data_IF_485555231245
#
_entry.id   IF_485555231245
#
_cell.length_a   1.000
_cell.length_b   1.000
_cell.length_c   1.000
_cell.angle_alpha   90.00
_cell.angle_beta   90.00
_cell.angle_gamma   90.00
#
_symmetry.space_group_name_H-M   'P 1'
#
loop_
_entity.id
_entity.type
_entity.pdbx_description
1 polymer ?
#
# COMPACT_ATOMS: atom_id res chain seq x y z
N UNK A 1 8.09 -8.40 21.65
CA UNK A 1 8.15 -8.56 22.68
C UNK A 1 8.70 -6.92 23.21
N UNK A 2 8.19 -6.70 24.23
CA UNK A 2 8.51 -5.34 24.89
C UNK A 2 9.75 -5.20 25.83
N UNK A 3 10.20 -6.68 25.85
CA UNK A 3 11.43 -6.70 27.03
C UNK A 3 12.52 -7.30 25.81
N UNK A 4 13.81 -6.76 26.34
CA UNK A 4 14.92 -6.94 25.65
C UNK A 4 15.20 -8.47 26.17
N UNK A 5 15.92 -9.46 25.08
CA UNK A 5 15.92 -11.08 24.92
C UNK A 5 17.37 -10.44 25.17
N UNK A 6 18.05 -11.32 25.64
CA UNK A 6 19.94 -11.60 25.46
C UNK A 6 20.55 -12.70 25.07
N UNK A 7 20.94 -13.33 24.77
CA UNK A 7 21.77 -14.55 24.29
C UNK A 7 22.57 -14.92 24.97
N UNK A 8 23.20 -15.42 25.66
CA UNK A 8 23.88 -16.07 26.57
C UNK A 8 24.85 -17.11 25.16
N UNK A 9 26.03 -17.33 25.03
CA UNK A 9 26.70 -18.39 23.99
C UNK A 9 27.79 -18.29 24.16
N UNK A 10 28.67 -19.35 24.04
CA UNK A 10 30.35 -19.20 23.98
C UNK A 10 31.03 -19.34 22.32
N UNK A 11 31.65 -17.65 22.01
CA UNK A 11 31.83 -17.88 20.81
C UNK A 11 33.61 -18.84 20.54
N UNK A 12 33.38 -19.55 19.99
CA UNK A 12 34.93 -20.15 19.62
C UNK A 12 35.53 -19.82 18.46
N UNK A 13 37.00 -19.01 18.62
CA UNK A 13 37.57 -18.84 17.52
C UNK A 13 38.87 -19.53 17.66
N UNK A 14 39.59 -19.27 16.49
CA UNK A 14 41.01 -19.99 16.07
C UNK A 14 41.61 -18.83 15.78
N UNK A 15 42.84 -19.25 16.41
CA UNK A 15 43.70 -18.39 16.73
C UNK A 15 45.26 -19.15 16.15
N UNK A 16 46.14 -18.83 15.24
CA UNK A 16 47.17 -19.11 14.45
C UNK A 16 47.10 -20.20 13.29
N UNK A 17 47.68 -20.51 12.60
CA UNK A 17 47.91 -21.61 11.69
C UNK A 17 48.54 -22.70 11.66
N UNK A 18 48.39 -24.18 11.09
CA UNK A 18 48.95 -25.36 10.89
C UNK A 18 48.51 -25.74 12.55
N UNK A 19 49.87 -26.61 13.10
CA UNK A 19 49.91 -27.53 13.99
C UNK A 19 49.13 -26.37 15.50
N UNK A 20 49.90 -25.23 15.18
CA UNK A 20 49.65 -24.26 16.38
C UNK A 20 48.46 -23.97 16.80
N UNK A 21 47.33 -23.84 16.10
CA UNK A 21 46.09 -23.27 16.02
C UNK A 21 45.54 -23.74 17.38
N UNK A 22 44.88 -22.60 18.33
CA UNK A 22 44.95 -22.51 19.74
C UNK A 22 43.07 -22.08 19.72
N UNK A 23 42.10 -23.15 20.14
CA UNK A 23 40.97 -22.74 20.59
C UNK A 23 40.78 -21.65 22.08
N UNK A 24 40.18 -20.53 21.25
CA UNK A 24 39.80 -19.40 22.01
C UNK A 24 38.33 -19.22 22.11
N UNK A 25 37.59 -19.71 23.58
CA UNK A 25 36.55 -19.32 24.05
C UNK A 25 36.32 -17.98 24.26
N UNK A 26 35.46 -17.34 24.15
CA UNK A 26 34.56 -15.96 24.56
C UNK A 26 33.18 -15.96 25.26
N UNK A 27 33.00 -16.19 26.08
CA UNK A 27 31.46 -15.72 26.47
C UNK A 27 31.29 -14.31 26.37
N UNK A 28 29.69 -14.71 25.29
CA UNK A 28 29.09 -13.26 24.85
C UNK A 28 27.87 -13.51 25.65
N UNK A 29 27.07 -12.38 26.08
CA UNK A 29 25.99 -12.01 26.16
C UNK A 29 25.40 -10.87 24.88
N UNK A 30 24.63 -11.23 24.36
CA UNK A 30 24.01 -10.40 23.57
C UNK A 30 22.51 -9.92 22.64
N UNK A 31 21.77 -9.02 22.90
CA UNK A 31 20.75 -8.99 22.75
C UNK A 31 20.43 -8.98 21.41
N UNK A 32 19.49 -10.02 21.61
CA UNK A 32 19.00 -10.31 20.18
C UNK A 32 17.33 -9.62 19.38
N UNK A 33 17.35 -9.14 20.61
CA UNK A 33 15.43 -8.13 19.92
C UNK A 33 16.46 -6.73 20.17
N UNK A 34 15.30 -6.20 18.96
CA UNK A 34 15.70 -4.67 19.68
C UNK A 34 14.24 -4.26 19.97
N UNK A 35 14.14 -4.66 21.31
CA UNK A 35 13.11 -4.78 22.74
C UNK A 35 11.80 -4.15 22.56
N UNK A 36 11.62 -2.98 21.31
CA UNK A 36 10.64 -1.86 21.09
C UNK A 36 9.69 -1.92 19.51
N UNK A 37 8.52 -2.40 19.44
CA UNK A 37 7.88 -2.27 18.40
C UNK A 37 8.53 -1.03 17.47
N UNK A 38 8.57 -1.23 16.36
CA UNK A 38 9.17 -0.09 15.27
C UNK A 38 8.02 0.87 14.90
N UNK A 39 6.88 0.39 15.05
CA UNK A 39 5.94 1.70 14.98
C UNK A 39 5.86 2.36 16.01
N UNK A 40 6.43 2.23 17.51
CA UNK A 40 6.07 2.70 18.42
C UNK A 40 7.18 3.50 18.44
N UNK A 41 8.32 3.81 18.25
CA UNK A 41 8.98 4.66 18.48
C UNK A 41 9.06 6.62 17.73
N UNK A 42 9.77 7.23 18.17
CA UNK A 42 9.63 8.68 17.56
C UNK A 42 10.09 8.31 15.65
N UNK A 43 9.44 9.02 14.79
CA UNK A 43 9.60 8.64 13.71
C UNK A 43 11.45 9.30 13.66
N UNK A 44 11.62 10.61 14.48
CA UNK A 44 12.94 11.55 14.38
C UNK A 44 14.25 10.40 14.69
N UNK A 45 13.82 9.12 15.40
CA UNK A 45 14.67 8.01 15.79
C UNK A 45 14.96 7.11 14.89
N UNK A 46 13.90 7.04 13.79
CA UNK A 46 14.19 5.92 13.11
C UNK A 46 14.69 6.77 11.53
N UNK A 47 15.54 5.96 10.48
CA UNK A 47 15.56 6.08 9.22
C UNK A 47 15.27 4.83 8.19
N UNK A 48 14.88 5.60 6.80
CA UNK A 48 14.64 4.98 6.04
C UNK A 48 14.85 3.30 5.96
N UNK A 49 16.23 2.95 6.52
CA UNK A 49 16.94 1.79 6.14
C UNK A 49 16.34 0.70 7.44
N UNK A 50 15.62 1.76 8.85
CA UNK A 50 15.26 0.96 9.75
C UNK A 50 13.75 0.42 9.43
N UNK A 51 13.25 0.85 8.12
CA UNK A 51 11.96 0.79 8.07
C UNK A 51 12.00 -0.04 6.95
N UNK A 52 12.93 0.00 6.01
CA UNK A 52 12.72 -1.44 4.47
C UNK A 52 13.72 -2.69 5.23
N UNK A 53 14.51 -2.67 6.80
CA UNK A 53 14.30 -3.72 7.10
C UNK A 53 13.11 -4.45 7.66
N UNK A 54 12.38 -3.46 8.61
CA UNK A 54 11.76 -4.07 9.57
C UNK A 54 10.55 -4.68 8.22
N UNK A 55 10.05 -4.19 6.92
CA UNK A 55 9.40 -4.84 6.07
C UNK A 55 9.76 -5.50 5.72
N UNK A 56 10.90 -6.10 4.87
CA UNK A 56 11.58 -6.78 4.71
C UNK A 56 11.35 -8.45 5.40
N UNK A 57 11.96 -8.36 6.80
CA UNK A 57 12.32 -9.42 7.62
C UNK A 57 10.44 -9.68 7.95
N UNK A 58 9.57 -8.72 8.47
CA UNK A 58 7.86 -9.03 9.03
C UNK A 58 7.33 -9.36 7.94
N UNK A 59 7.21 -9.25 6.71
CA UNK A 59 6.44 -9.47 5.50
C UNK A 59 7.30 -10.66 4.07
N UNK A 60 8.24 -10.80 4.83
CA UNK A 60 9.27 -11.89 4.00
C UNK A 60 9.19 -11.33 2.36
N UNK A 61 9.39 -10.38 2.29
CA UNK A 61 9.78 -9.52 0.99
C UNK A 61 11.37 -9.67 0.96
N UNK A 62 11.62 -9.20 -0.56
CA UNK A 62 13.36 -9.18 -0.70
C UNK A 62 13.66 -7.95 -0.73
N UNK A 63 12.85 -7.08 -1.51
CA UNK A 63 12.75 -5.98 -2.37
C UNK A 63 12.46 -5.25 -1.26
N UNK A 64 12.83 -3.60 -1.15
CA UNK A 64 12.40 -2.63 -0.89
C UNK A 64 10.58 -2.31 -1.29
N UNK A 65 10.10 -1.57 -0.40
CA UNK A 65 8.79 -1.34 -0.71
C UNK A 65 8.76 -0.38 -1.54
N UNK A 66 8.05 -0.01 -2.47
CA UNK A 66 7.65 1.49 -3.09
C UNK A 66 7.34 2.64 -2.34
N UNK A 67 6.68 2.42 -1.18
CA UNK A 67 6.12 3.70 -0.16
C UNK A 67 6.10 3.04 1.30
N UNK A 68 6.50 3.87 2.25
CA UNK A 68 5.86 3.33 3.42
C UNK A 68 4.92 5.12 4.15
N UNK A 69 3.91 4.52 4.95
CA UNK A 69 3.47 5.51 5.47
C UNK A 69 2.95 5.25 7.07
N UNK A 70 3.77 5.81 8.12
CA UNK A 70 3.89 5.85 9.46
C UNK A 70 3.34 6.57 9.92
N UNK A 71 2.32 6.45 10.78
CA UNK A 71 1.38 7.91 11.49
C UNK A 71 1.00 6.93 12.69
N UNK A 72 0.74 8.21 13.71
CA UNK A 72 0.27 8.21 15.42
C UNK A 72 -0.75 9.06 15.69
N UNK A 73 -1.86 8.82 15.91
CA UNK A 73 -3.06 9.55 16.26
C UNK A 73 -2.94 9.82 17.80
N UNK A 74 -3.08 10.82 18.19
CA UNK A 74 -3.37 11.30 19.64
C UNK A 74 -4.81 12.30 19.74
N UNK A 75 -5.85 11.32 20.74
CA UNK A 75 -6.96 12.29 20.97
C UNK A 75 -8.20 11.27 21.18
N UNK A 76 -8.63 11.34 20.86
CA UNK A 76 -9.90 10.82 21.30
C UNK A 76 -10.02 9.56 21.82
N UNK A 77 -9.64 8.67 20.46
CA UNK A 77 -9.12 7.23 20.33
C UNK A 77 -7.72 7.36 19.78
N UNK A 78 -6.70 6.38 20.49
CA UNK A 78 -5.28 6.34 20.14
C UNK A 78 -4.80 4.90 19.49
N UNK A 79 -3.86 5.62 18.18
CA UNK A 79 -3.31 4.53 17.95
C UNK A 79 -2.57 4.92 16.93
N UNK A 80 -1.68 3.75 16.44
CA UNK A 80 -0.08 3.89 15.75
C UNK A 80 -0.35 2.70 14.37
N UNK A 81 -0.36 3.24 13.44
CA UNK A 81 -0.03 2.73 12.12
C UNK A 81 1.09 3.19 11.60
N UNK A 82 1.56 2.17 10.77
CA UNK A 82 2.87 2.02 9.47
C UNK A 82 2.37 1.21 8.74
N UNK A 83 2.42 1.31 7.57
CA UNK A 83 1.66 1.03 6.30
C UNK A 83 2.85 0.96 5.20
N UNK A 84 2.78 -0.01 4.20
CA UNK A 84 3.81 -0.01 3.45
C UNK A 84 2.80 -0.64 1.89
N UNK A 85 3.46 0.10 1.19
CA UNK A 85 3.17 -0.04 -0.35
C UNK A 85 4.22 -1.21 -1.02
N UNK A 86 3.95 -2.28 -1.13
CA UNK A 86 5.12 -3.37 -2.04
C UNK A 86 5.59 -2.88 -3.56
N UNK A 87 7.01 -2.83 -3.58
CA UNK A 87 7.07 -2.21 -4.91
C UNK A 87 6.69 -2.94 -6.13
N UNK A 88 5.96 -4.42 -6.16
CA UNK A 88 5.09 -5.01 -7.07
C UNK A 88 4.03 -5.82 -6.76
N UNK A 89 2.69 -5.97 -7.21
CA UNK A 89 1.38 -6.12 -6.56
C UNK A 89 1.97 -8.00 -6.37
N UNK A 90 1.10 -8.58 -5.10
CA UNK A 90 1.37 -10.01 -4.95
C UNK A 90 1.20 -10.48 -6.25
N UNK A 91 1.30 -11.82 -6.42
CA UNK A 91 0.70 -12.64 -7.70
C UNK A 91 -0.39 -12.93 -7.26
N UNK A 92 -0.94 -13.16 -6.44
CA UNK A 92 -2.21 -14.03 -5.93
C UNK A 92 -2.97 -12.91 -5.44
N UNK A 93 -2.97 -11.86 -5.19
CA UNK A 93 -3.44 -10.40 -4.59
C UNK A 93 -5.21 -10.55 -5.27
N UNK A 94 -5.36 -11.04 -6.64
CA UNK A 94 -6.40 -11.10 -7.12
C UNK A 94 -7.18 -12.40 -6.98
N UNK A 95 -7.12 -13.65 -5.93
CA UNK A 95 -7.49 -14.56 -5.79
C UNK A 95 -8.25 -14.24 -4.62
N UNK A 96 -9.22 -15.44 -4.59
CA UNK A 96 -10.53 -15.56 -3.72
C UNK A 96 -9.78 -15.66 -2.42
N UNK A 97 -8.87 -16.64 -1.98
CA UNK A 97 -8.42 -16.65 -0.63
C UNK A 97 -6.85 -15.91 -0.15
N UNK A 98 -7.03 -14.54 -0.87
CA UNK A 98 -5.79 -13.86 -0.71
C UNK A 98 -6.07 -13.08 0.42
N UNK A 99 -5.18 -13.02 1.31
CA UNK A 99 -4.85 -12.45 2.62
C UNK A 99 -4.20 -11.02 2.77
N UNK A 100 -5.09 -9.85 2.91
CA UNK A 100 -4.50 -8.85 3.59
C UNK A 100 -3.41 -8.85 3.94
N UNK A 101 -2.25 -8.33 3.97
CA UNK A 101 -1.18 -8.16 4.87
C UNK A 101 -1.14 -6.75 5.62
N UNK A 102 -2.13 -6.12 6.26
CA UNK A 102 -2.39 -5.44 7.36
C UNK A 102 -2.68 -6.41 9.09
N UNK A 103 -1.61 -6.36 9.93
CA UNK A 103 -2.10 -7.14 11.29
C UNK A 103 -2.43 -5.86 12.26
N UNK A 104 -3.31 -6.72 13.02
CA UNK A 104 -4.06 -5.88 14.00
C UNK A 104 -3.30 -6.05 15.36
N UNK A 105 -2.87 -5.43 16.03
CA UNK A 105 -2.37 -5.40 17.41
C UNK A 105 -3.12 -4.00 18.26
N UNK A 106 -3.36 -4.50 19.79
CA UNK A 106 -3.46 -3.87 21.13
C UNK A 106 -2.44 -3.76 21.87
N UNK A 107 -2.20 -3.11 22.32
CA UNK A 107 -1.49 -2.41 23.22
C UNK A 107 -0.26 -3.47 22.56
N UNK A 108 0.28 -3.64 21.65
CA UNK A 108 1.64 -4.28 21.19
C UNK A 108 1.32 -5.59 21.52
N UNK A 109 0.28 -5.97 21.84
CA UNK A 109 -0.13 -7.28 21.55
C UNK A 109 -0.82 -7.93 20.26
N UNK A 110 -0.43 -8.95 19.56
CA UNK A 110 -0.79 -9.19 18.36
C UNK A 110 -2.29 -9.95 18.64
N UNK A 111 -2.88 -9.49 17.87
CA UNK A 111 -4.44 -9.98 17.38
C UNK A 111 -4.46 -10.81 16.76
N UNK A 112 -4.44 -10.60 15.24
CA UNK A 112 -4.94 -11.29 14.12
C UNK A 112 -4.30 -10.27 12.52
N UNK A 113 -4.02 -11.34 11.66
CA UNK A 113 -3.70 -10.87 10.69
C UNK A 113 -4.44 -11.10 9.77
N UNK A 114 -5.92 -12.09 9.57
CA UNK A 114 -7.03 -12.20 8.22
C UNK A 114 -7.92 -11.65 9.24
N UNK A 115 -7.80 -10.22 9.36
CA UNK A 115 -9.02 -9.15 9.44
C UNK A 115 -9.75 -8.00 8.39
N UNK A 116 -10.29 -9.07 7.27
CA UNK A 116 -10.83 -8.05 6.35
C UNK A 116 -11.32 -6.70 5.96
N UNK A 117 -11.91 -6.72 7.56
CA UNK A 117 -12.04 -5.32 7.82
C UNK A 117 -11.43 -4.33 8.30
N UNK A 118 -10.15 -4.52 8.58
CA UNK A 118 -9.40 -3.37 8.58
C UNK A 118 -9.14 -2.05 7.77
N UNK A 119 -8.95 -2.83 6.55
CA UNK A 119 -8.55 -1.83 5.31
C UNK A 119 -10.02 -2.50 4.20
N UNK A 120 -10.47 -1.33 3.44
CA UNK A 120 -11.31 -1.46 2.05
C UNK A 120 -10.50 -2.51 1.42
N UNK A 121 -11.29 -3.54 0.60
CA UNK A 121 -10.87 -4.16 -0.78
C UNK A 121 -10.12 -3.54 -1.44
N UNK A 122 -10.29 -2.48 -1.75
CA UNK A 122 -9.24 -1.80 -3.30
C UNK A 122 -8.14 -1.24 -2.35
N UNK A 123 -7.59 -1.51 -1.11
CA UNK A 123 -7.03 -1.06 -0.29
C UNK A 123 -5.35 -2.59 -0.04
N UNK A 124 -6.00 -3.64 -0.36
CA UNK A 124 -5.32 -4.86 -0.08
C UNK A 124 -4.11 -5.09 -0.35
N UNK A 125 -3.28 -4.13 -1.54
CA UNK A 125 -2.04 -4.28 -1.51
C UNK A 125 -1.29 -4.00 -0.26
N UNK A 126 -1.45 -3.60 0.57
CA UNK A 126 -1.31 -2.53 1.81
C UNK A 126 -0.79 -3.80 2.76
N UNK A 127 0.22 -3.49 3.03
CA UNK A 127 1.01 -4.44 4.42
C UNK A 127 1.32 -3.58 5.26
N UNK A 128 1.18 -4.07 6.08
CA UNK A 128 1.22 -3.26 7.60
C UNK A 128 1.06 -3.33 9.40
N UNK A 129 0.51 -3.09 9.80
CA UNK A 129 0.21 -2.86 11.10
C UNK A 129 -0.18 -1.40 11.99
N UNK A 130 -1.18 -2.23 12.09
CA UNK A 130 -2.34 -0.92 13.07
C UNK A 130 -2.10 -1.57 15.00
N UNK A 131 -1.57 -0.54 15.57
CA UNK A 131 -2.07 -0.84 17.11
C UNK A 131 -2.01 0.02 17.84
N UNK A 132 -3.91 -0.42 18.11
CA UNK A 132 -4.12 0.45 19.52
C UNK A 132 -4.17 0.45 20.52
N UNK A 133 -4.46 1.78 20.99
CA UNK A 133 -4.43 1.23 22.92
C UNK A 133 -6.02 1.16 23.61
N UNK A 134 -6.80 1.42 22.61
CA UNK A 134 -8.12 1.87 23.09
C UNK A 134 -9.14 0.51 22.67
N UNK A 135 -8.78 -0.10 21.94
CA UNK A 135 -9.28 -1.25 21.59
C UNK A 135 -8.97 -2.61 23.25
N UNK A 136 -9.86 -3.71 23.13
CA UNK A 136 -9.63 -3.97 24.54
C UNK A 136 -9.11 -5.63 24.09
N UNK A 137 -8.04 -6.10 24.58
CA UNK A 137 -7.41 -7.30 24.63
C UNK A 137 -8.21 -8.90 24.36
N UNK A 138 -9.25 -8.33 24.73
CA UNK A 138 -9.95 -9.77 24.92
C UNK A 138 -11.11 -9.98 23.80
N UNK A 139 -11.11 -9.19 22.58
CA UNK A 139 -11.26 -8.92 21.37
C UNK A 139 -11.70 -9.99 20.53
N UNK A 140 -12.64 -11.15 20.78
CA UNK A 140 -12.92 -11.36 19.51
C UNK A 140 -13.31 -11.22 18.09
N UNK A 141 -13.09 -11.92 16.85
CA UNK A 141 -13.63 -11.51 15.70
C UNK A 141 -14.51 -10.87 15.35
N UNK A 142 -16.24 -11.79 15.91
CA UNK A 142 -17.04 -10.92 16.18
C UNK A 142 -17.32 -9.74 16.69
N UNK A 143 -16.12 -9.52 17.61
CA UNK A 143 -16.45 -8.06 18.29
C UNK A 143 -15.77 -6.83 17.44
N UNK A 144 -15.03 -7.37 16.65
CA UNK A 144 -14.03 -6.43 15.97
C UNK A 144 -14.93 -6.07 14.68
N UNK A 145 -15.92 -6.64 13.87
CA UNK A 145 -16.99 -6.73 13.19
C UNK A 145 -17.78 -4.90 13.40
N UNK A 146 -18.13 -5.13 14.88
CA UNK A 146 -19.07 -4.11 15.08
C UNK A 146 -18.36 -2.63 15.65
N UNK A 147 -17.09 -2.67 16.32
CA UNK A 147 -16.07 -2.07 17.03
C UNK A 147 -16.38 -0.66 16.22
N UNK A 148 -16.74 0.62 17.16
CA UNK A 148 -16.81 2.02 15.99
C UNK A 148 -15.44 2.58 16.57
N UNK A 149 -14.27 1.67 17.45
CA UNK A 149 -13.33 2.45 17.43
C UNK A 149 -12.81 2.02 16.24
N UNK A 150 -12.80 0.59 15.57
CA UNK A 150 -11.66 0.02 14.68
C UNK A 150 -12.40 0.94 13.23
N UNK A 151 -13.85 0.73 13.22
CA UNK A 151 -13.95 1.50 12.26
C UNK A 151 -13.78 2.69 11.88
N UNK A 152 -13.03 3.76 13.20
CA UNK A 152 -12.83 4.93 13.16
C UNK A 152 -11.65 5.22 12.74
N UNK A 153 -10.67 4.07 13.00
CA UNK A 153 -9.40 3.96 12.71
C UNK A 153 -9.37 3.19 11.46
N UNK A 154 -9.92 2.42 10.77
CA UNK A 154 -10.13 2.27 9.27
C UNK A 154 -10.06 3.40 8.79
N UNK A 155 -11.34 4.39 8.70
CA UNK A 155 -11.61 5.35 7.90
C UNK A 155 -10.82 6.06 8.14
N UNK A 156 -10.24 6.86 9.48
CA UNK A 156 -8.87 7.77 9.42
C UNK A 156 -7.83 7.44 8.42
N UNK A 157 -7.59 5.74 8.83
CA UNK A 157 -6.30 5.44 7.63
C UNK A 157 -6.20 5.08 6.53
N UNK A 158 -7.97 4.87 5.91
CA UNK A 158 -8.16 5.17 4.30
C UNK A 158 -7.59 6.67 3.48
N UNK A 159 -8.52 7.84 4.70
CA UNK A 159 -7.70 9.11 4.46
C UNK A 159 -6.71 9.37 4.37
N UNK A 160 -5.56 9.30 5.31
CA UNK A 160 -4.24 8.96 5.63
C UNK A 160 -3.91 8.84 4.49
N UNK A 161 -3.80 7.39 3.80
CA UNK A 161 -3.34 6.45 3.07
C UNK A 161 -3.67 6.92 1.45
N UNK A 162 -4.97 7.95 1.24
CA UNK A 162 -5.46 8.48 0.08
C UNK A 162 -4.36 9.49 -0.08
N UNK A 163 -4.71 10.18 1.02
CA UNK A 163 -4.13 11.83 1.08
C UNK A 163 -2.30 11.52 0.54
N UNK A 164 -2.03 10.39 1.20
CA UNK A 164 -0.56 10.16 1.26
C UNK A 164 -0.25 9.89 -0.74
N UNK A 165 -1.15 9.15 -1.58
CA UNK A 165 -0.95 8.52 -2.87
C UNK A 165 -1.26 10.24 -3.44
N UNK A 166 -2.22 11.18 -2.83
CA UNK A 166 -2.38 12.10 -3.63
C UNK A 166 -0.83 13.16 -3.70
N UNK A 167 -0.43 12.94 -2.50
CA UNK A 167 0.87 13.62 -2.38
C UNK A 167 1.93 13.14 -3.48
N UNK A 168 2.20 11.87 -3.34
CA UNK A 168 2.79 10.94 -3.99
C UNK A 168 2.76 12.05 -5.67
N UNK A 169 1.35 11.84 -6.20
CA UNK A 169 1.12 12.03 -7.35
C UNK A 169 1.37 13.52 -7.56
N UNK A 170 1.43 14.30 -6.79
CA UNK A 170 1.72 15.65 -7.19
C UNK A 170 3.30 16.21 -6.61
N UNK A 171 3.57 15.28 -6.23
CA UNK A 171 5.36 15.83 -5.82
C UNK A 171 6.32 14.60 -6.04
N UNK A 172 6.16 13.30 -6.51
CA UNK A 172 6.86 12.69 -7.33
C UNK A 172 5.88 11.68 -8.46
N UNK A 173 5.66 12.58 -9.30
CA UNK A 173 5.03 11.79 -10.22
C UNK A 173 5.65 10.49 -11.08
N UNK A 174 6.87 10.42 -11.07
CA UNK A 174 7.00 8.98 -11.71
C UNK A 174 7.52 7.86 -10.77
N UNK A 175 7.49 8.27 -9.49
CA UNK A 175 6.95 6.96 -8.57
C UNK A 175 5.36 6.70 -8.34
N UNK A 176 4.81 7.85 -8.78
CA UNK A 176 2.89 7.43 -8.62
C UNK A 176 2.78 6.91 -10.27
N UNK A 177 3.90 6.59 -11.05
CA UNK A 177 3.55 6.02 -12.14
C UNK A 177 3.99 4.29 -11.91
N UNK A 178 4.71 4.41 -11.27
CA UNK A 178 4.95 2.87 -10.78
C UNK A 178 3.97 2.24 -9.91
N UNK A 179 3.97 3.17 -9.36
CA UNK A 179 2.59 2.72 -8.50
C UNK A 179 0.98 2.28 -9.35
N UNK A 180 0.91 3.51 -10.14
CA UNK A 180 -0.31 3.52 -10.82
C UNK A 180 -0.39 1.63 -11.84
N UNK A 181 1.44 1.19 -12.26
CA UNK A 181 1.24 -0.18 -12.99
C UNK A 181 0.88 -1.02 -12.50
N UNK A 182 0.96 -1.09 -10.98
CA UNK A 182 0.99 -1.96 -10.08
C UNK A 182 -0.32 -2.17 -9.80
N UNK A 183 -1.23 -0.85 -9.34
CA UNK A 183 -2.24 -0.66 -8.07
C UNK A 183 -3.53 0.17 -8.89
N UNK A 184 -3.56 0.19 -10.22
CA UNK A 184 -4.40 1.53 -10.43
C UNK A 184 -5.43 0.45 -10.54
N UNK A 185 -6.00 -0.57 -11.36
CA UNK A 185 -6.92 -1.72 -10.87
C UNK A 185 -7.42 -2.01 -9.76
N UNK A 186 -7.30 -2.06 -8.25
CA UNK A 186 -7.52 -2.24 -7.33
C UNK A 186 -7.53 -0.81 -6.58
N UNK A 187 -7.87 0.85 -7.35
CA UNK A 187 -7.41 1.81 -6.84
C UNK A 187 -9.63 2.38 -8.03
N UNK A 188 -9.74 1.57 -9.22
CA UNK A 188 -10.87 1.51 -9.86
C UNK A 188 -11.88 0.79 -8.97
N UNK A 189 -11.46 -0.30 -8.68
CA UNK A 189 -12.20 -0.99 -7.91
C UNK A 189 -13.34 -0.15 -6.88
N UNK A 190 -12.28 0.78 -6.20
CA UNK A 190 -12.76 1.90 -5.05
C UNK A 190 -13.92 2.69 -5.21
N UNK A 191 -13.84 3.13 -6.86
CA UNK A 191 -14.99 3.71 -7.42
C UNK A 191 -16.24 3.46 -7.53
N UNK A 192 -16.33 1.94 -7.25
CA UNK A 192 -18.00 1.49 -7.14
C UNK A 192 -17.98 0.98 -5.84
N UNK A 193 -16.96 0.78 -4.60
CA UNK A 193 -17.08 0.54 -3.54
C UNK A 193 -17.12 1.56 -2.39
N UNK A 194 -16.52 2.48 -2.47
CA UNK A 194 -16.24 3.40 -1.56
C UNK A 194 -16.52 4.87 -1.93
N UNK A 195 -18.09 5.23 -1.72
CA UNK A 195 -18.63 6.05 -1.91
C UNK A 195 -18.08 7.78 -1.24
N UNK A 196 -17.75 7.16 0.40
CA UNK A 196 -17.40 8.85 0.80
C UNK A 196 -16.06 9.23 0.48
N UNK A 197 -15.07 8.60 -0.39
CA UNK A 197 -13.96 8.59 -0.88
C UNK A 197 -13.79 8.15 -2.77
N UNK A 198 -15.20 8.89 -2.72
CA UNK A 198 -15.13 8.64 -4.64
C UNK A 198 -14.42 9.38 -5.32
N UNK A 199 -14.72 10.80 -4.90
CA UNK A 199 -14.21 12.25 -5.21
C UNK A 199 -12.36 12.21 -5.50
N UNK A 200 -12.10 11.83 -4.39
CA UNK A 200 -10.30 11.45 -3.79
C UNK A 200 -10.17 10.19 -5.28
N UNK A 201 -10.69 9.60 -5.01
CA UNK A 201 -10.36 7.90 -6.37
C UNK A 201 -10.38 8.31 -7.40
N UNK A 202 -11.10 9.53 -8.02
CA UNK A 202 -11.35 9.93 -9.31
C UNK A 202 -10.39 10.95 -9.35
N UNK A 203 -9.51 11.47 -9.00
CA UNK A 203 -8.48 12.30 -8.50
C UNK A 203 -7.19 11.19 -9.18
N UNK A 204 -7.34 9.72 -7.99
CA UNK A 204 -6.21 9.04 -7.83
C UNK A 204 -5.88 8.27 -9.25
N UNK A 205 -6.84 7.62 -9.96
CA UNK A 205 -7.64 6.50 -11.07
C UNK A 205 -6.74 7.43 -12.26
N UNK A 206 -5.82 6.75 -13.07
CA UNK A 206 -5.24 6.88 -14.41
C UNK A 206 -5.85 5.84 -15.77
N UNK A 207 -5.43 6.61 -16.63
CA UNK A 207 -6.27 5.54 -17.99
C UNK A 207 -5.16 5.83 -18.99
N UNK A 208 -4.86 5.32 -19.62
CA UNK A 208 -4.38 5.52 -21.33
C UNK A 208 -5.25 5.83 -21.81
N UNK A 209 -4.62 6.51 -22.84
CA UNK A 209 -5.31 7.50 -24.16
C UNK A 209 -5.25 7.24 -25.29
N UNK A 210 -5.68 7.59 -26.41
CA UNK A 210 -5.24 8.11 -27.57
C UNK A 210 -3.93 9.06 -28.06
N UNK A 211 -3.66 9.82 -27.05
CA UNK A 211 -2.91 10.99 -27.20
C UNK A 211 -1.56 10.87 -27.09
N UNK A 212 -1.46 9.66 -26.07
CA UNK A 212 -0.05 9.14 -26.00
C UNK A 212 0.31 7.61 -24.94
N UNK A 213 1.09 6.89 -26.15
CA UNK A 213 0.73 5.28 -25.74
C UNK A 213 1.93 5.11 -24.69
N UNK A 214 2.43 5.57 -23.85
CA UNK A 214 3.36 5.41 -23.14
C UNK A 214 2.67 5.93 -21.48
N UNK A 215 1.64 6.90 -21.86
CA UNK A 215 1.22 7.82 -20.33
C UNK A 215 0.43 7.59 -20.13
N UNK A 216 0.72 7.97 -18.95
CA UNK A 216 -1.36 7.30 -18.12
C UNK A 216 -1.96 8.73 -18.09
N UNK A 217 -3.06 9.12 -17.79
CA UNK A 217 -3.85 10.62 -17.86
C UNK A 217 -4.86 10.57 -16.82
N UNK A 218 -5.05 11.34 -16.35
CA UNK A 218 -6.06 11.87 -14.92
C UNK A 218 -6.80 12.06 -16.15
N UNK A 219 -8.32 12.41 -15.25
CA UNK A 219 -9.33 13.18 -15.71
C UNK A 219 -9.27 14.60 -15.64
N UNK A 220 -8.69 14.82 -14.82
CA UNK A 220 -8.17 16.50 -14.60
C UNK A 220 -7.10 16.96 -16.24
N UNK A 221 -5.93 16.15 -15.82
CA UNK A 221 -5.17 16.34 -17.31
C UNK A 221 -6.33 16.28 -18.79
N UNK A 222 -6.80 15.32 -18.89
CA UNK A 222 -7.69 14.86 -19.87
C UNK A 222 -8.84 16.62 -20.60
N UNK A 223 -9.31 16.75 -19.10
CA UNK A 223 -10.12 18.09 -18.93
C UNK A 223 -9.16 19.49 -19.61
N UNK A 224 -7.92 19.43 -19.14
CA UNK A 224 -7.09 20.81 -19.07
C UNK A 224 -6.40 20.49 -21.20
N UNK A 225 -6.95 19.38 -21.59
CA UNK A 225 -6.81 19.30 -22.86
C UNK A 225 -7.69 18.93 -24.18
N UNK A 226 -8.81 19.34 -23.51
CA UNK A 226 -10.19 19.09 -24.06
C UNK A 226 -10.53 20.39 -25.02
N UNK A 227 -10.49 20.10 -26.31
CA UNK A 227 -11.09 21.15 -27.41
C UNK A 227 -12.15 22.30 -26.74
N UNK A 228 -11.66 23.16 -27.47
CA UNK A 228 -12.90 24.56 -27.40
C UNK A 228 -14.00 24.40 -27.80
N UNK A 229 -15.23 24.21 -26.76
CA UNK A 229 -16.58 23.96 -26.81
C UNK A 229 -16.67 22.28 -26.90
N UNK A 230 -15.73 21.41 -26.32
CA UNK A 230 -16.16 19.95 -25.68
C UNK A 230 -16.61 19.76 -24.74
N UNK A 231 -17.65 19.21 -24.56
CA UNK A 231 -18.42 18.95 -22.81
C UNK A 231 -18.34 17.63 -22.68
N UNK A 232 -17.50 16.83 -23.11
CA UNK A 232 -17.89 15.50 -22.34
C UNK A 232 -16.26 14.61 -22.86
N UNK A 233 -16.02 14.44 -21.60
CA UNK A 233 -15.04 13.20 -21.99
C UNK A 233 -15.45 11.87 -22.67
N UNK A 234 -14.73 11.39 -23.66
CA UNK A 234 -14.65 10.54 -24.38
C UNK A 234 -14.21 8.73 -23.82
N UNK A 235 -14.51 8.12 -24.19
CA UNK A 235 -14.31 6.96 -23.86
C UNK A 235 -14.06 5.52 -24.45
N UNK A 236 -13.53 4.33 -24.59
CA UNK A 236 -14.30 3.27 -25.39
C UNK A 236 -13.06 2.10 -24.35
N UNK A 237 -13.86 0.62 -23.95
CA UNK A 237 -13.92 -0.27 -23.45
C UNK A 237 -13.59 -1.15 -24.26
N UNK A 238 -12.92 -2.38 -23.67
CA UNK A 238 -12.97 -3.60 -24.68
C UNK A 238 -11.46 -4.40 -23.70
N UNK A 239 -11.30 -5.37 -24.16
CA UNK A 239 -10.43 -6.45 -23.10
C UNK A 239 -8.90 -5.72 -23.31
N UNK A 240 -8.18 -5.24 -23.97
CA UNK A 240 -7.00 -4.80 -24.23
C UNK A 240 -6.51 -3.52 -24.79
N UNK A 241 -5.60 -2.75 -24.61
CA UNK A 241 -5.21 -1.89 -25.17
C UNK A 241 -4.90 -1.89 -26.99
N UNK A 242 -4.24 -2.42 -27.35
CA UNK A 242 -3.91 -2.45 -28.62
C UNK A 242 -5.53 -2.78 -29.69
N UNK A 243 -6.16 -3.60 -29.48
CA UNK A 243 -7.50 -3.78 -29.82
C UNK A 243 -8.29 -2.64 -29.53
N UNK A 244 -8.09 -1.60 -28.75
CA UNK A 244 -8.69 -0.49 -28.75
C UNK A 244 -7.92 0.88 -29.40
N UNK A 245 -6.90 0.98 -29.18
CA UNK A 245 -6.34 1.83 -30.53
C UNK A 245 -6.45 1.78 -31.77
N UNK A 246 -6.26 0.42 -32.37
CA UNK A 246 -6.89 -0.01 -33.27
C UNK A 246 -8.31 0.30 -34.06
N UNK A 247 -9.30 0.46 -33.07
CA UNK A 247 -10.78 0.43 -33.55
C UNK A 247 -11.30 0.96 -34.48
N UNK A 248 -12.25 0.95 -35.39
CA UNK A 248 -12.30 2.16 -36.70
C UNK A 248 -13.34 2.94 -35.81
N UNK A 249 -13.75 2.98 -34.63
CA UNK A 249 -14.59 3.91 -34.09
C UNK A 249 -14.20 5.27 -33.33
N UNK A 250 -12.49 5.07 -33.38
CA UNK A 250 -11.45 6.45 -33.08
C UNK A 250 -11.74 7.05 -34.10
N UNK A 251 -11.80 7.15 -35.80
CA UNK A 251 -10.85 7.28 -37.03
C UNK A 251 -11.78 8.85 -36.89
N UNK A 252 -13.44 9.07 -36.44
CA UNK A 252 -13.90 10.35 -36.38
C UNK A 252 -13.58 11.21 -35.39
N UNK A 253 -12.80 10.54 -33.98
CA UNK A 253 -12.08 11.32 -32.78
C UNK A 253 -10.80 11.74 -33.29
N UNK A 254 -9.76 11.25 -33.93
CA UNK A 254 -8.97 11.37 -34.82
C UNK A 254 -9.02 12.34 -35.22
N UNK A 255 -9.43 12.53 -36.68
CA UNK A 255 -9.91 13.20 -37.24
C UNK A 255 -10.20 14.96 -36.67
N UNK A 256 -10.77 14.79 -35.83
CA UNK A 256 -11.28 16.04 -35.11
C UNK A 256 -10.15 16.19 -34.05
N UNK A 257 -9.27 15.83 -33.87
CA UNK A 257 -8.28 16.04 -32.84
C UNK A 257 -8.63 15.75 -31.25
N UNK A 258 -9.60 14.89 -31.38
CA UNK A 258 -10.66 14.37 -29.49
C UNK A 258 -9.76 13.53 -29.13
N UNK A 259 -8.82 13.50 -28.29
CA UNK A 259 -8.48 12.45 -27.19
C UNK A 259 -9.68 11.49 -26.78
N UNK A 260 -9.21 10.11 -26.49
CA UNK A 260 -10.00 9.39 -26.04
C UNK A 260 -9.77 8.38 -24.99
N UNK A 261 -10.66 8.15 -24.28
CA UNK A 261 -9.44 7.36 -22.80
C UNK A 261 -9.88 5.97 -23.60
N UNK A 262 -8.44 4.71 -23.13
CA UNK A 262 -9.06 3.61 -23.26
C UNK A 262 -8.61 2.99 -22.35
N UNK A 263 -10.19 2.15 -22.20
CA UNK A 263 -10.50 1.83 -20.37
C UNK A 263 -10.26 0.01 -21.06
N UNK A 264 -9.24 -0.95 -20.76
CA UNK A 264 -8.95 -1.72 -21.06
C UNK A 264 -8.64 -2.59 -19.82
N UNK A 265 -9.20 -2.31 -18.79
CA UNK A 265 -9.38 -3.07 -17.38
C UNK A 265 -10.47 -3.53 -17.30
N UNK A 266 -11.20 -4.67 -16.93
CA UNK A 266 -12.56 -5.30 -16.96
C UNK A 266 -13.65 -4.88 -15.77
N UNK A 267 -13.19 -4.11 -15.17
CA UNK A 267 -13.71 -3.28 -13.81
C UNK A 267 -13.96 -1.66 -14.23
N UNK A 268 -13.45 -1.45 -15.78
CA UNK A 268 -13.98 -0.03 -15.99
C UNK A 268 -15.29 0.25 -16.99
N UNK A 269 -16.09 -0.91 -17.02
CA UNK A 269 -17.04 -1.08 -17.45
C UNK A 269 -17.98 -1.38 -16.41
N UNK A 270 -17.94 -1.24 -15.09
CA UNK A 270 -18.29 -1.37 -13.83
C UNK A 270 -18.42 -0.39 -12.97
N UNK A 271 -17.48 0.76 -12.97
CA UNK A 271 -17.02 1.55 -12.52
C UNK A 271 -17.21 3.09 -13.37
N UNK A 272 -17.58 3.42 -14.34
CA UNK A 272 -18.08 4.16 -15.32
C UNK A 272 -19.52 4.06 -15.61
N UNK A 273 -20.30 5.15 -15.44
CA UNK A 273 -21.82 5.23 -15.49
C UNK A 273 -22.34 5.20 -17.34
#
# INVERSE_FOLDING_TARGET
>A
IPFPIYLEYDETSYEGEGEDRKEKKEHKIEQINKASALWRQPKTELTDDDYYEFYKTVFHDNEEPLHYLHTKAEGTIEYTTLFYIPKKAPFDMYQADYQPGVRLYVKRVFITDDEKELMPVYLRFLRGVIDSEDLPLNVSREMLQQNRVLASIRSSSVKKVLGELEQMAQNNPEKYKEFIKEYNRPLKEGLYSDYSNKETLMELVRFKSTEDENEYVSFAQYKDRMNEGQKAIYYITGENEDTLRNSPLLEAYREKGIEVLLMDDEIDEIVIP
#
